data_IF_808881084498
#
_entry.id   IF_808881084498
#
_cell.length_a   1.000
_cell.length_b   1.000
_cell.length_c   1.000
_cell.angle_alpha   90.00
_cell.angle_beta   90.00
_cell.angle_gamma   90.00
#
_symmetry.space_group_name_H-M   'P 1'
#
loop_
_entity.id
_entity.type
_entity.pdbx_description
1 polymer ?
#
# COMPACT_ATOMS: atom_id res chain seq x y z
N UNK A 1 -8.04 10.74 0.82
CA UNK A 1 -7.64 8.94 1.01
C UNK A 1 -6.89 9.35 -0.62
N UNK A 2 -5.87 8.64 -0.89
CA UNK A 2 -5.07 8.90 -2.13
C UNK A 2 -4.86 7.61 -2.82
N UNK A 3 -5.52 7.11 -4.19
CA UNK A 3 -5.32 5.98 -4.59
C UNK A 3 -4.73 6.09 -6.04
N UNK A 4 -4.07 4.70 -6.20
CA UNK A 4 -2.76 5.07 -7.48
C UNK A 4 -3.27 3.29 -7.80
N UNK A 5 -3.67 3.07 -8.78
CA UNK A 5 -3.47 1.96 -9.82
C UNK A 5 -2.70 1.78 -10.87
N UNK A 6 -2.06 0.88 -10.96
CA UNK A 6 -0.55 0.36 -12.34
C UNK A 6 -0.91 -0.93 -12.58
N UNK A 7 -0.72 -1.83 -13.71
CA UNK A 7 -0.74 -3.00 -14.51
C UNK A 7 1.08 -3.25 -14.40
N UNK A 8 1.03 -4.00 -13.59
CA UNK A 8 2.47 -5.04 -13.58
C UNK A 8 2.48 -6.18 -14.22
N UNK A 9 3.38 -6.79 -14.99
CA UNK A 9 3.59 -8.18 -15.19
C UNK A 9 2.28 -9.13 -15.09
N UNK A 10 1.15 -8.49 -15.85
CA UNK A 10 -0.03 -9.45 -15.83
C UNK A 10 -0.83 -9.15 -14.43
N UNK A 11 -0.49 -8.25 -13.73
CA UNK A 11 -1.32 -7.99 -12.32
C UNK A 11 -1.81 -6.59 -12.34
N UNK A 12 -2.46 -6.12 -11.96
CA UNK A 12 -2.98 -4.90 -11.45
C UNK A 12 -2.89 -4.48 -9.95
N UNK A 13 -2.42 -3.69 -10.00
CA UNK A 13 -1.66 -3.17 -8.59
C UNK A 13 -2.47 -2.23 -8.21
N UNK A 14 -3.41 -2.06 -7.18
CA UNK A 14 -4.14 -0.70 -6.44
C UNK A 14 -3.20 -0.54 -5.12
N UNK A 15 -2.44 0.48 -5.17
CA UNK A 15 -2.10 1.26 -4.07
C UNK A 15 -2.96 2.25 -3.28
N UNK A 16 -3.06 2.05 -2.00
CA UNK A 16 -4.21 3.06 -1.26
C UNK A 16 -3.83 3.41 -0.40
N UNK A 17 -3.55 4.60 -0.11
CA UNK A 17 -2.53 5.40 1.74
C UNK A 17 -3.85 6.11 1.99
N UNK A 18 -3.50 6.09 3.63
CA UNK A 18 -4.41 6.05 4.50
C UNK A 18 -3.55 6.89 5.74
N UNK A 19 -3.76 8.44 5.87
CA UNK A 19 -3.48 9.18 7.17
C UNK A 19 -3.92 8.60 8.14
N UNK A 20 -2.75 8.07 9.06
CA UNK A 20 -3.42 7.85 10.29
C UNK A 20 -3.24 8.63 11.60
N UNK A 21 -2.13 9.33 11.38
CA UNK A 21 -2.01 10.62 12.59
C UNK A 21 -1.95 12.21 11.88
N UNK A 22 -2.45 13.04 12.31
CA UNK A 22 -3.29 13.32 13.33
C UNK A 22 -5.06 12.52 13.33
N UNK A 23 -4.74 11.65 14.25
CA UNK A 23 -6.22 10.97 13.76
C UNK A 23 -7.78 11.59 13.76
N UNK A 24 -8.05 11.54 12.54
CA UNK A 24 -9.08 12.48 12.19
C UNK A 24 -9.84 13.04 13.36
N UNK A 25 -10.45 12.42 14.59
CA UNK A 25 -10.88 12.21 16.11
C UNK A 25 -10.41 13.31 17.11
N UNK A 26 -9.00 13.37 16.65
CA UNK A 26 -8.26 14.33 17.26
C UNK A 26 -7.36 15.61 17.24
N UNK A 27 -7.96 17.00 16.66
CA UNK A 27 -7.16 17.66 15.55
C UNK A 27 -5.80 17.75 16.19
N UNK A 28 -5.87 17.98 18.14
CA UNK A 28 -4.82 18.42 18.68
C UNK A 28 -3.54 16.83 19.15
N UNK A 29 -4.07 15.69 18.18
CA UNK A 29 -3.13 14.60 18.66
C UNK A 29 -1.93 15.25 18.51
N UNK A 30 -0.97 15.01 18.98
CA UNK A 30 0.27 15.82 18.94
C UNK A 30 1.46 14.23 18.60
N UNK A 31 1.78 14.55 16.99
CA UNK A 31 2.75 13.36 16.23
C UNK A 31 2.61 13.74 15.17
N UNK A 32 4.43 13.21 14.81
CA UNK A 32 4.44 13.50 13.51
C UNK A 32 3.08 13.05 12.28
N UNK A 33 2.98 13.41 11.10
CA UNK A 33 2.31 12.74 9.91
C UNK A 33 2.74 11.21 9.88
N UNK A 34 2.10 10.22 9.90
CA UNK A 34 1.87 9.63 9.67
C UNK A 34 0.91 8.67 9.09
N UNK A 35 1.37 7.94 7.44
CA UNK A 35 0.27 7.11 6.70
C UNK A 35 0.78 5.58 7.08
N UNK A 36 -0.06 4.98 6.73
CA UNK A 36 -0.67 3.60 6.10
C UNK A 36 -0.64 3.24 5.07
N UNK A 37 -0.12 2.41 3.84
CA UNK A 37 -0.81 2.02 2.48
C UNK A 37 -1.05 0.49 2.70
N UNK A 38 -1.38 0.42 1.65
CA UNK A 38 -2.51 -0.91 1.28
C UNK A 38 -2.00 -1.01 -0.03
N UNK A 39 -1.42 -2.35 -0.50
CA UNK A 39 -1.54 -2.67 -1.98
C UNK A 39 -2.37 -3.75 -2.03
N UNK A 40 -3.34 -3.65 -3.17
CA UNK A 40 -4.15 -4.60 -3.81
C UNK A 40 -3.50 -5.15 -5.11
N UNK A 41 -2.87 -6.61 -4.89
CA UNK A 41 -2.74 -7.54 -6.20
C UNK A 41 -3.43 -8.45 -6.51
N UNK A 42 -4.31 -7.92 -7.89
CA UNK A 42 -5.29 -8.00 -8.86
C UNK A 42 -4.23 -9.19 -9.82
N UNK A 43 -5.04 -10.34 -10.29
CA UNK A 43 -3.92 -11.07 -11.43
C UNK A 43 -5.25 -11.07 -12.80
N UNK A 44 -4.60 -11.02 -13.61
CA UNK A 44 -5.44 -10.85 -15.55
C UNK A 44 -5.19 -12.07 -15.77
N UNK A 45 -6.05 -12.39 -16.39
CA UNK A 45 -7.09 -12.14 -16.17
C UNK A 45 -7.51 -12.34 -15.06
N UNK A 46 -9.03 -11.92 -14.38
CA UNK A 46 -9.70 -11.87 -13.12
C UNK A 46 -10.38 -13.28 -13.02
N UNK A 47 -9.83 -14.47 -13.52
CA UNK A 47 -9.96 -15.86 -13.01
C UNK A 47 -10.06 -16.50 -12.14
N UNK A 48 -11.05 -16.33 -11.09
CA UNK A 48 -10.87 -16.78 -9.63
C UNK A 48 -9.75 -16.57 -8.23
N UNK A 49 -9.55 -15.76 -8.83
CA UNK A 49 -8.42 -15.95 -7.57
C UNK A 49 -9.03 -14.35 -6.99
N UNK A 50 -9.24 -13.89 -5.51
CA UNK A 50 -9.91 -13.10 -4.60
C UNK A 50 -8.68 -12.14 -4.68
N UNK A 51 -8.54 -10.53 -5.17
CA UNK A 51 -7.92 -10.11 -4.43
C UNK A 51 -6.45 -10.00 -3.44
N UNK A 52 -5.86 -10.07 -3.95
CA UNK A 52 -4.54 -10.34 -2.68
C UNK A 52 -4.04 -9.17 -2.05
N UNK A 53 -4.74 -8.66 -0.96
CA UNK A 53 -4.78 -7.45 -0.30
C UNK A 53 -3.32 -7.52 0.98
N UNK A 54 -2.53 -6.27 0.73
CA UNK A 54 -1.20 -6.46 1.50
C UNK A 54 -1.19 -5.29 2.35
N UNK A 55 -0.85 -5.06 3.28
CA UNK A 55 -0.25 -4.01 4.30
C UNK A 55 0.97 -3.90 3.78
N UNK A 56 1.41 -2.65 3.67
CA UNK A 56 3.11 -2.04 3.22
C UNK A 56 3.63 -2.50 4.09
N UNK A 57 4.43 -2.87 4.85
CA UNK A 57 5.69 -2.74 5.72
C UNK A 57 6.63 -1.65 5.39
N UNK A 58 6.74 -0.59 6.03
CA UNK A 58 7.56 0.18 6.17
C UNK A 58 8.57 0.12 7.19
N UNK A 59 9.70 -0.37 6.74
CA UNK A 59 10.76 -0.64 7.50
C UNK A 59 11.31 0.29 8.27
N UNK A 60 12.29 0.76 8.47
CA UNK A 60 12.66 1.71 8.87
C UNK A 60 12.41 3.46 8.35
N UNK A 61 11.72 3.02 7.05
CA UNK A 61 11.60 4.44 6.35
C UNK A 61 9.91 4.87 6.46
N UNK A 62 9.52 6.05 7.38
CA UNK A 62 8.10 5.52 7.68
C UNK A 62 8.13 6.95 6.88
N UNK A 63 6.61 6.50 5.61
CA UNK A 63 6.46 8.09 4.90
C UNK A 63 5.67 9.04 5.48
N UNK A 64 6.41 10.33 5.67
CA UNK A 64 5.99 11.23 5.73
C UNK A 64 4.66 11.94 4.97
N UNK A 65 4.47 11.51 3.89
CA UNK A 65 3.44 11.95 3.31
C UNK A 65 2.62 10.89 2.65
N UNK A 66 1.40 10.66 1.56
CA UNK A 66 0.49 10.44 0.95
C UNK A 66 1.14 9.75 -0.07
N UNK A 67 1.89 10.76 -0.63
CA UNK A 67 2.56 10.18 -1.74
C UNK A 67 3.76 9.10 -1.97
N UNK A 68 4.85 9.31 -0.62
CA UNK A 68 5.45 8.53 -0.54
C UNK A 68 4.95 7.02 0.46
N UNK A 69 3.94 7.19 1.23
CA UNK A 69 2.75 6.11 1.42
C UNK A 69 2.82 5.37 0.08
N UNK A 70 2.21 5.71 -0.52
CA UNK A 70 1.99 5.34 -2.32
C UNK A 70 2.96 4.83 -2.67
N UNK A 71 4.17 5.25 -3.33
CA UNK A 71 5.08 5.01 -4.12
C UNK A 71 5.52 3.79 -3.33
N UNK A 72 6.13 3.32 -2.12
CA UNK A 72 6.47 2.31 -1.24
C UNK A 72 5.70 1.26 -1.59
N UNK A 73 4.00 1.62 -1.30
CA UNK A 73 3.08 0.42 -1.79
C UNK A 73 3.59 -0.28 -2.88
N UNK A 74 3.14 0.69 -4.01
CA UNK A 74 3.77 0.27 -5.20
C UNK A 74 4.75 -0.72 -5.45
N UNK A 75 5.81 0.09 -4.78
CA UNK A 75 7.24 -0.45 -5.25
C UNK A 75 6.49 -1.76 -4.63
N UNK A 76 6.39 -1.97 -3.15
CA UNK A 76 6.25 -3.46 -2.28
C UNK A 76 5.26 -4.33 -3.12
N UNK A 77 4.16 -3.95 -3.39
CA UNK A 77 3.51 -4.94 -4.72
C UNK A 77 4.19 -5.45 -5.55
N UNK A 78 5.30 -4.34 -6.14
CA UNK A 78 6.11 -4.72 -7.46
C UNK A 78 7.01 -6.02 -7.11
N UNK A 79 7.77 -6.02 -5.37
CA UNK A 79 8.39 -6.54 -5.26
C UNK A 79 7.56 -7.82 -4.71
N UNK A 80 6.69 -8.03 -4.30
CA UNK A 80 5.77 -9.32 -4.26
C UNK A 80 5.47 -10.03 -5.49
N UNK A 81 5.46 -9.32 -6.35
CA UNK A 81 4.89 -10.22 -8.01
C UNK A 81 6.50 -10.38 -8.60
N UNK A 82 7.97 -10.02 -7.97
CA UNK A 82 8.96 -10.26 -8.48
C UNK A 82 8.95 -11.08 -7.54
N UNK A 83 8.58 -11.61 -6.69
CA UNK A 83 9.28 -13.09 -5.67
C UNK A 83 10.20 -12.79 -4.41
N UNK A 84 10.89 -11.18 -4.43
CA UNK A 84 11.35 -10.60 -3.68
C UNK A 84 10.99 -10.02 -1.90
N UNK A 85 9.91 -10.13 -2.29
CA UNK A 85 9.58 -10.11 -0.50
C UNK A 85 8.27 -11.23 -0.72
N UNK A 86 8.47 -11.80 0.29
CA UNK A 86 7.31 -12.86 0.68
C UNK A 86 6.27 -12.29 1.89
N UNK A 87 5.04 -11.67 1.28
CA UNK A 87 3.92 -10.82 2.48
C UNK A 87 3.20 -11.71 2.61
N UNK A 88 2.80 -11.30 3.59
CA UNK A 88 1.69 -12.49 4.13
C UNK A 88 0.19 -11.67 3.92
N UNK A 89 -0.96 -12.06 3.08
CA UNK A 89 -2.05 -11.24 2.98
C UNK A 89 -2.41 -11.46 4.32
N UNK A 90 -3.57 -10.06 4.65
CA UNK A 90 -4.45 -9.41 4.81
C UNK A 90 -5.66 -10.21 5.40
#
# INVERSE_FOLDING_TARGET
MTTCTLQYRGHELRGSSVQVFPAPENPFATGPKQFTSVVQIDSIPSGCALPRRYRTQFGNDNPVSAAEALDLAMQYGKDIVDGKVQARGL
#
